data_IF_344746916946
#
_entry.id   IF_344746916946
#
_cell.length_a   1.000
_cell.length_b   1.000
_cell.length_c   1.000
_cell.angle_alpha   90.00
_cell.angle_beta   90.00
_cell.angle_gamma   90.00
#
_symmetry.space_group_name_H-M   'P 1'
#
loop_
_entity.id
_entity.type
_entity.pdbx_description
1 polymer ?
#
# COMPACT_ATOMS: atom_id res chain seq x y z
N UNK A 1 9.03 -10.23 -18.84
CA UNK A 1 8.97 -10.15 -17.94
C UNK A 1 9.29 -8.70 -17.47
N UNK A 2 8.26 -7.50 -17.64
CA UNK A 2 8.64 -6.60 -17.02
C UNK A 2 8.05 -5.84 -15.81
N UNK A 3 8.89 -5.14 -14.60
CA UNK A 3 8.34 -4.45 -13.96
C UNK A 3 7.95 -3.12 -13.50
N UNK A 4 6.94 -2.92 -12.80
CA UNK A 4 6.65 -1.39 -12.67
C UNK A 4 6.60 -1.05 -11.76
N UNK A 5 7.44 0.15 -11.44
CA UNK A 5 7.80 0.91 -9.92
C UNK A 5 6.84 1.93 -9.80
N UNK A 6 5.82 1.90 -8.87
CA UNK A 6 5.01 2.79 -8.62
C UNK A 6 5.30 3.56 -7.78
N UNK A 7 5.49 4.79 -8.04
CA UNK A 7 6.08 5.96 -6.70
C UNK A 7 5.07 6.93 -6.65
N UNK A 8 4.55 7.23 -5.58
CA UNK A 8 3.80 8.17 -4.83
C UNK A 8 5.10 9.60 -4.42
N UNK A 9 4.14 10.76 -4.20
CA UNK A 9 5.07 11.63 -3.63
C UNK A 9 3.23 12.46 -2.83
N UNK A 10 3.87 12.72 -1.90
CA UNK A 10 2.93 13.86 -0.86
C UNK A 10 3.62 15.00 -0.39
N UNK A 11 3.23 16.19 -0.42
CA UNK A 11 4.11 17.33 -0.09
C UNK A 11 3.01 17.80 0.76
N UNK A 12 2.85 18.44 1.75
CA UNK A 12 2.22 19.59 2.42
C UNK A 12 2.51 20.94 2.61
N UNK A 13 1.70 21.45 1.42
CA UNK A 13 2.24 22.36 1.06
C UNK A 13 1.47 23.85 1.99
N UNK A 14 1.06 23.57 3.41
CA UNK A 14 0.20 24.25 4.32
C UNK A 14 1.61 24.90 5.53
N UNK A 15 1.32 25.83 6.05
CA UNK A 15 1.70 26.01 7.16
C UNK A 15 1.38 25.43 9.18
N UNK A 16 0.20 24.35 8.62
CA UNK A 16 0.09 23.57 9.64
C UNK A 16 0.35 22.06 9.44
N UNK A 17 0.31 21.31 10.71
CA UNK A 17 0.80 19.38 10.50
C UNK A 17 -0.66 19.56 9.79
N UNK A 18 -0.45 18.69 9.27
CA UNK A 18 -1.34 17.77 8.49
C UNK A 18 -0.95 16.13 9.50
N UNK A 19 -2.71 15.22 9.92
CA UNK A 19 -2.30 14.23 10.73
C UNK A 19 -3.21 13.37 9.83
N UNK A 20 -3.09 11.78 10.00
CA UNK A 20 -3.80 10.76 9.65
C UNK A 20 -4.10 11.00 8.12
N UNK A 21 -2.72 11.32 7.31
CA UNK A 21 -3.03 11.44 5.67
C UNK A 21 -3.01 9.51 5.14
N UNK A 22 -4.08 9.40 4.76
CA UNK A 22 -4.39 8.02 4.01
C UNK A 22 -4.03 8.51 2.51
N UNK A 23 -3.08 7.25 1.72
CA UNK A 23 -3.09 7.51 0.33
C UNK A 23 -3.41 6.12 0.17
N UNK A 24 -4.63 5.73 -0.77
CA UNK A 24 -5.24 4.28 -1.03
C UNK A 24 -4.73 4.21 -2.61
N UNK A 25 -4.07 3.33 -2.67
CA UNK A 25 -3.24 2.44 -3.89
C UNK A 25 -4.17 1.30 -4.55
N UNK A 26 -5.41 1.35 -5.28
CA UNK A 26 -5.42 0.07 -6.12
C UNK A 26 -4.29 -0.21 -6.55
N UNK A 27 -4.09 -1.93 -6.78
CA UNK A 27 -3.38 -2.67 -7.64
C UNK A 27 -3.62 -2.20 -9.08
N UNK A 28 -2.87 -1.61 -10.12
CA UNK A 28 -3.49 -1.32 -11.65
C UNK A 28 -3.74 -2.69 -12.31
N UNK A 29 -4.55 -2.50 -12.87
CA UNK A 29 -5.23 -3.42 -14.11
C UNK A 29 -4.12 -4.29 -15.07
N UNK A 30 -4.25 -5.30 -15.10
CA UNK A 30 -3.26 -5.78 -16.18
C UNK A 30 -2.02 -5.99 -15.31
N UNK A 31 -1.76 -6.09 -14.06
CA UNK A 31 -0.39 -6.36 -13.20
C UNK A 31 -0.41 -6.82 -12.11
N UNK A 32 0.05 -7.76 -11.19
CA UNK A 32 0.15 -8.33 -10.26
C UNK A 32 1.26 -8.18 -9.18
N UNK A 33 0.70 -7.66 -8.09
CA UNK A 33 1.62 -6.49 -6.66
C UNK A 33 3.20 -8.08 -6.36
N UNK A 34 4.29 -7.41 -6.36
CA UNK A 34 4.94 -8.28 -6.11
C UNK A 34 5.30 -7.84 -4.13
N UNK A 35 4.92 -9.36 -3.83
CA UNK A 35 4.62 -9.22 -2.34
C UNK A 35 5.67 -8.77 -1.46
N UNK A 36 5.73 -7.96 -0.60
CA UNK A 36 6.94 -7.14 0.71
C UNK A 36 7.57 -6.29 -0.25
N UNK A 37 7.35 -6.06 -1.22
CA UNK A 37 7.75 -4.68 -2.04
C UNK A 37 7.69 -3.14 -1.87
N UNK A 38 6.04 -3.00 -1.58
CA UNK A 38 5.86 -1.80 -1.09
C UNK A 38 7.01 -1.23 0.32
N UNK A 39 6.91 0.19 0.57
CA UNK A 39 7.58 1.07 0.93
C UNK A 39 7.38 2.57 1.59
N UNK A 40 7.50 3.14 2.50
CA UNK A 40 7.47 4.57 2.56
C UNK A 40 8.68 5.05 3.29
N UNK A 41 8.59 6.54 3.20
CA UNK A 41 9.48 7.14 3.99
C UNK A 41 8.81 7.90 5.39
N UNK A 42 9.29 8.42 5.94
CA UNK A 42 8.78 8.90 6.93
C UNK A 42 7.69 8.10 8.45
N UNK A 43 8.26 7.06 8.22
CA UNK A 43 7.60 6.25 8.94
C UNK A 43 5.85 6.02 9.40
N UNK A 44 5.58 5.65 8.13
CA UNK A 44 4.31 5.18 7.49
C UNK A 44 4.24 4.04 7.69
N UNK A 45 2.24 3.93 8.04
CA UNK A 45 1.92 2.27 8.53
C UNK A 45 1.65 1.78 7.37
N UNK A 46 1.83 1.01 6.40
CA UNK A 46 1.60 0.18 5.47
C UNK A 46 0.45 -0.77 5.58
N UNK A 47 -0.92 -1.00 5.14
CA UNK A 47 -2.02 -1.91 4.90
C UNK A 47 -1.89 -2.66 3.84
N UNK A 48 -2.74 -3.75 3.72
CA UNK A 48 -3.26 -4.52 2.35
C UNK A 48 -4.30 -4.86 2.52
N UNK A 49 -4.87 -4.67 1.12
CA UNK A 49 -6.40 -5.12 0.91
C UNK A 49 -6.78 -6.67 -0.23
N UNK A 50 -6.88 -7.40 0.02
CA UNK A 50 -7.36 -8.58 -0.90
C UNK A 50 -8.82 -8.68 -1.30
N UNK A 51 -9.60 -8.18 -0.88
CA UNK A 51 -11.21 -7.88 -0.82
C UNK A 51 -12.35 -6.88 -1.81
N UNK A 52 -10.89 -6.03 -2.68
CA UNK A 52 -11.65 -5.11 -3.49
C UNK A 52 -11.42 -3.53 -2.54
N UNK A 53 -10.64 -3.70 -1.16
CA UNK A 53 -10.55 -2.46 -0.44
C UNK A 53 -11.38 -2.53 0.26
N UNK A 54 -12.16 -3.44 0.88
CA UNK A 54 -13.08 -3.55 1.63
C UNK A 54 -12.63 -3.46 3.27
N UNK A 55 -11.82 -4.52 3.60
CA UNK A 55 -10.83 -4.57 4.23
C UNK A 55 -8.87 -4.13 4.60
N UNK A 56 -8.66 -3.88 4.99
CA UNK A 56 -7.20 -3.51 5.67
C UNK A 56 -6.46 -3.86 6.63
N UNK A 57 -4.91 -4.93 6.41
CA UNK A 57 -4.86 -5.82 7.02
C UNK A 57 -3.25 -5.40 7.03
N UNK A 58 -2.34 -5.41 8.21
CA UNK A 58 -0.96 -5.79 8.15
C UNK A 58 -0.55 -7.17 7.18
N UNK A 59 0.91 -6.95 6.61
CA UNK A 59 0.98 -8.11 5.62
C UNK A 59 1.34 -9.47 6.89
N UNK A 60 1.81 -9.30 8.37
CA UNK A 60 1.26 -10.50 8.97
C UNK A 60 0.58 -11.26 9.24
N UNK A 61 -1.29 -9.94 9.34
CA UNK A 61 -2.31 -10.79 9.28
C UNK A 61 -3.37 -10.95 8.05
N UNK A 62 -2.35 -10.58 7.18
CA UNK A 62 -3.41 -10.91 5.90
C UNK A 62 -3.24 -12.20 5.37
N UNK A 63 -4.51 -13.01 5.74
CA UNK A 63 -4.22 -14.05 5.23
C UNK A 63 -5.84 -14.40 3.76
N UNK A 64 -5.38 -15.24 3.17
CA UNK A 64 -6.84 -15.84 2.22
C UNK A 64 -7.48 -17.26 3.38
N UNK A 65 -8.94 -16.76 3.60
CA UNK A 65 -9.55 -18.19 3.96
C UNK A 65 -10.03 -18.74 3.33
N UNK A 66 -10.05 -20.15 4.06
CA UNK A 66 -11.08 -21.05 3.08
C UNK A 66 -11.49 -22.46 3.79
N UNK A 67 -12.61 -22.16 4.15
CA UNK A 67 -13.07 -22.90 5.56
C UNK A 67 -12.34 -22.55 6.45
N UNK A 68 -11.91 -23.91 7.25
CA UNK A 68 -10.64 -23.79 8.69
C UNK A 68 -9.42 -23.39 8.23
N UNK A 69 -9.04 -23.73 6.62
CA UNK A 69 -7.39 -23.51 6.40
C UNK A 69 -7.44 -21.63 6.26
N UNK A 70 -5.97 -21.64 6.33
CA UNK A 70 -5.37 -20.04 6.12
C UNK A 70 -4.07 -20.50 5.22
N UNK A 71 -3.85 -19.14 4.15
CA UNK A 71 -2.80 -19.03 4.01
C UNK A 71 -2.19 -17.85 3.31
N UNK A 72 -0.83 -17.63 3.03
CA UNK A 72 -0.53 -16.25 2.41
C UNK A 72 -1.46 -15.97 0.86
N UNK A 73 -1.72 -14.72 0.83
CA UNK A 73 -2.21 -14.22 -0.34
C UNK A 73 -1.13 -14.34 -1.31
N UNK A 74 -1.37 -14.56 -3.21
CA UNK A 74 -0.54 -14.22 -3.98
C UNK A 74 -0.14 -13.01 -4.44
N UNK A 75 0.46 -12.29 -4.99
CA UNK A 75 0.57 -10.97 -5.87
C UNK A 75 -0.72 -10.77 -6.53
N UNK A 76 -1.27 -11.53 -6.97
CA UNK A 76 -2.84 -11.91 -8.13
C UNK A 76 -3.99 -11.47 -6.93
N UNK A 77 -4.12 -11.43 -5.91
CA UNK A 77 -5.03 -11.18 -4.95
C UNK A 77 -4.85 -10.31 -4.23
N UNK A 78 -3.83 -9.71 -4.06
CA UNK A 78 -3.89 -7.71 -3.61
C UNK A 78 -4.45 -7.06 -4.19
N UNK A 79 -5.29 -6.50 -4.15
CA UNK A 79 -6.55 -5.82 -4.34
C UNK A 79 -6.08 -3.77 -4.29
N UNK A 80 -5.28 -3.67 -3.39
CA UNK A 80 -5.11 -2.56 -2.93
C UNK A 80 -3.51 -2.07 -1.82
N UNK A 81 -3.00 -1.34 -1.93
CA UNK A 81 -2.00 -0.75 -0.64
C UNK A 81 -2.39 0.43 -0.42
N UNK A 82 -2.36 0.11 1.17
CA UNK A 82 -2.89 1.76 1.50
C UNK A 82 -1.50 1.98 2.69
N UNK A 83 -1.31 3.30 2.24
CA UNK A 83 -0.43 3.94 3.07
C UNK A 83 -0.74 4.79 4.28
N UNK A 84 -0.23 5.17 5.62
CA UNK A 84 -0.96 5.85 6.58
C UNK A 84 0.05 6.86 7.02
N UNK A 85 0.27 8.00 6.77
CA UNK A 85 0.85 8.53 7.22
C UNK A 85 0.30 9.10 9.06
N UNK A 86 0.86 9.08 10.23
CA UNK A 86 0.31 9.71 11.44
C UNK A 86 0.19 11.05 10.91
N UNK A 87 1.21 11.90 10.40
CA UNK A 87 1.67 13.31 10.52
C UNK A 87 2.53 13.43 9.41
N UNK A 88 1.97 14.96 8.43
CA UNK A 88 3.04 15.57 7.63
C UNK A 88 3.11 17.04 8.46
N UNK A 89 4.59 17.57 8.46
CA UNK A 89 4.93 18.50 9.53
C UNK A 89 4.67 19.38 8.30
N UNK A 90 4.58 20.84 8.61
CA UNK A 90 4.22 22.23 7.47
C UNK A 90 5.87 21.92 6.45
N UNK A 91 5.71 21.77 5.08
CA UNK A 91 6.22 21.99 4.02
C UNK A 91 7.05 20.63 3.91
N UNK A 92 7.02 19.62 4.81
CA UNK A 92 7.40 18.06 4.33
C UNK A 92 6.75 17.32 2.79
N UNK A 93 8.05 16.75 2.84
CA UNK A 93 7.61 16.08 1.28
C UNK A 93 8.07 14.61 2.17
N UNK A 94 7.23 13.87 1.25
CA UNK A 94 7.40 12.08 1.69
C UNK A 94 6.93 11.56 0.43
N UNK A 95 7.60 10.31 0.21
CA UNK A 95 7.33 9.14 -0.67
C UNK A 95 6.94 8.16 -0.69
N UNK A 96 6.30 7.04 -0.84
CA UNK A 96 5.54 5.68 -0.74
C UNK A 96 6.06 5.03 -2.36
N UNK A 97 6.41 3.79 -2.19
CA UNK A 97 6.31 3.07 -4.09
C UNK A 97 5.71 1.84 -3.32
N UNK A 98 5.78 0.80 -4.32
CA UNK A 98 5.28 -0.22 -4.30
C UNK A 98 5.80 -1.10 -6.09
N UNK A 99 5.79 -2.17 -6.30
CA UNK A 99 6.44 -3.00 -7.67
C UNK A 99 5.10 -3.70 -7.98
N UNK A 100 4.68 -3.71 -9.07
CA UNK A 100 3.86 -4.63 -9.64
C UNK A 100 4.57 -5.68 -10.99
N UNK A 101 4.36 -6.71 -10.97
CA UNK A 101 4.74 -7.15 -12.55
C UNK A 101 3.63 -7.11 -13.49
N UNK A 102 3.93 -7.20 -15.07
CA UNK A 102 2.72 -7.13 -15.85
C UNK A 102 2.46 -8.28 -16.09
N UNK A 103 1.22 -8.84 -16.41
CA UNK A 103 0.74 -10.20 -16.38
C UNK A 103 1.37 -10.75 -17.96
#
# INVERSE_FOLDING_TARGET
NAILIYVNQVTNYSNQTKKNIVIDNPIPKGTVYIPKSARCEGGCQIYYSIDGGKSFKKQEELFVIYGTAKRVPNGSEYSHIKFVFPQLIPYKKVRMAFKSRVK
#
